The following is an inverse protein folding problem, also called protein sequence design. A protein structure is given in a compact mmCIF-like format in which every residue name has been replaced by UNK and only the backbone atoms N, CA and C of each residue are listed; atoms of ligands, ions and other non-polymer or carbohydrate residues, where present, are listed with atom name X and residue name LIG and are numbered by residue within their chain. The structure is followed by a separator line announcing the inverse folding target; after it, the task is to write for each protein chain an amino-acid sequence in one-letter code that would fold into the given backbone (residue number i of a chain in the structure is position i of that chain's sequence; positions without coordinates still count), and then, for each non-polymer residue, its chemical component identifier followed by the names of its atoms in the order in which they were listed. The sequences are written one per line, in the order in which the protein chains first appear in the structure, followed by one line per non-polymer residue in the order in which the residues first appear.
data_IF_665241811437
#
_entry.id   IF_665241811437
#
_cell.length_a   1.000
_cell.length_b   1.000
_cell.length_c   1.000
_cell.angle_alpha   90.00
_cell.angle_beta   90.00
_cell.angle_gamma   90.00
#
_symmetry.space_group_name_H-M   'P 1'
#
loop_
_entity.id
_entity.type
_entity.pdbx_description
1 polymer ?
#
# COMPACT_ATOMS: atom_id res chain seq x y z
N UNK A 1 20.78 -6.12 -21.92
CA UNK A 1 19.78 -4.89 -21.10
C UNK A 1 20.32 -4.41 -19.67
N UNK A 2 21.34 -3.73 -19.48
CA UNK A 2 21.78 -3.17 -18.04
C UNK A 2 20.53 -2.41 -17.52
N UNK A 3 20.33 -3.26 -16.27
CA UNK A 3 19.59 -2.54 -15.53
C UNK A 3 20.86 -2.00 -14.44
N UNK A 4 21.49 -0.79 -14.75
CA UNK A 4 22.58 -0.22 -13.61
C UNK A 4 21.76 0.78 -12.48
N UNK A 5 21.34 -0.35 -12.08
CA UNK A 5 20.75 0.16 -10.86
C UNK A 5 22.17 -0.44 -9.51
N UNK A 6 22.94 0.53 -9.31
CA UNK A 6 24.43 -0.06 -8.12
C UNK A 6 23.44 -0.18 -6.91
N UNK A 7 23.57 -1.20 -6.65
CA UNK A 7 22.82 -1.83 -5.38
C UNK A 7 22.66 -1.28 -4.26
N UNK A 8 23.57 -0.56 -4.05
CA UNK A 8 24.27 0.07 -2.88
C UNK A 8 23.80 1.62 -2.68
N UNK A 9 22.70 1.80 -3.47
CA UNK A 9 22.48 3.51 -3.80
C UNK A 9 20.69 3.29 -3.29
N UNK A 10 20.02 2.92 -3.21
CA UNK A 10 18.46 2.95 -2.83
C UNK A 10 17.92 2.37 -1.63
N UNK A 11 17.40 2.58 -0.17
CA UNK A 11 17.44 2.38 0.67
C UNK A 11 15.35 2.56 0.96
N UNK A 12 15.17 1.37 0.67
CA UNK A 12 13.32 1.60 1.11
C UNK A 12 13.42 1.39 2.81
N UNK A 13 12.07 2.68 3.13
CA UNK A 13 11.84 2.93 3.89
C UNK A 13 10.81 2.54 4.30
N UNK A 14 10.10 1.67 5.62
CA UNK A 14 8.87 0.91 5.77
C UNK A 14 8.26 1.83 7.37
N UNK A 15 7.08 2.48 6.99
CA UNK A 15 6.73 3.60 8.28
C UNK A 15 5.30 4.29 8.02
N UNK A 16 4.44 3.13 8.75
CA UNK A 16 3.25 3.78 8.69
C UNK A 16 2.07 4.84 8.09
N UNK A 17 3.22 6.32 8.52
CA UNK A 17 2.99 7.67 7.88
C UNK A 17 4.10 7.99 7.31
N UNK A 18 4.73 7.22 6.38
CA UNK A 18 5.49 7.49 5.41
C UNK A 18 4.94 8.65 4.80
N UNK A 19 3.70 8.92 4.33
CA UNK A 19 3.23 9.41 3.53
C UNK A 19 2.94 10.95 3.55
N UNK A 20 3.58 11.28 5.19
CA UNK A 20 3.52 12.56 6.16
C UNK A 20 5.55 12.74 6.44
N UNK A 21 5.82 11.87 6.98
CA UNK A 21 6.71 11.85 7.38
C UNK A 21 8.16 12.00 6.14
N UNK A 22 7.39 10.96 5.52
CA UNK A 22 8.77 11.23 4.61
C UNK A 22 9.02 12.49 3.49
N UNK A 23 8.20 13.38 3.99
CA UNK A 23 8.03 15.08 3.24
C UNK A 23 9.38 15.74 3.95
N UNK A 24 9.55 15.80 5.43
CA UNK A 24 10.53 16.38 6.08
C UNK A 24 11.49 15.43 6.01
N UNK A 25 12.20 14.40 6.35
CA UNK A 25 12.71 13.57 6.25
C UNK A 25 14.37 14.14 5.69
N UNK A 26 14.15 14.64 4.55
CA UNK A 26 15.24 14.50 3.83
C UNK A 26 15.54 15.91 4.27
N UNK A 27 15.31 17.11 4.33
CA UNK A 27 15.61 18.37 5.46
C UNK A 27 15.98 17.52 7.09
N UNK A 28 15.62 17.13 7.18
CA UNK A 28 16.42 16.82 9.07
C UNK A 28 17.53 16.07 8.72
N UNK A 29 17.85 15.50 7.93
CA UNK A 29 18.97 14.80 7.23
C UNK A 29 20.13 15.38 7.28
N UNK A 30 19.60 16.13 6.18
CA UNK A 30 20.47 17.79 5.57
C UNK A 30 21.03 18.36 7.17
N UNK A 31 20.21 18.66 7.79
CA UNK A 31 20.58 20.29 9.02
C UNK A 31 20.81 19.03 10.26
N UNK A 32 20.66 17.32 10.39
CA UNK A 32 21.48 17.35 11.52
C UNK A 32 23.34 17.18 11.37
N UNK A 33 23.52 17.66 12.34
CA UNK A 33 25.30 17.57 12.72
C UNK A 33 25.69 16.38 12.95
N UNK A 34 25.04 15.03 13.76
CA UNK A 34 25.41 14.01 14.02
C UNK A 34 25.60 12.97 13.15
N UNK A 35 24.46 12.99 12.08
CA UNK A 35 24.46 11.74 11.14
C UNK A 35 24.76 12.51 9.81
N UNK A 36 25.44 11.86 8.84
CA UNK A 36 25.88 11.93 7.30
C UNK A 36 25.07 10.59 6.95
N UNK A 37 24.81 10.98 5.69
CA UNK A 37 24.45 9.87 4.47
C UNK A 37 25.08 9.53 3.61
N UNK A 38 25.72 8.36 3.12
CA UNK A 38 26.19 8.32 2.36
C UNK A 38 26.34 9.11 0.91
N UNK A 39 27.38 9.48 0.00
CA UNK A 39 26.60 10.12 -1.09
C UNK A 39 26.47 9.26 -1.84
N UNK A 40 25.32 9.84 -2.69
CA UNK A 40 23.92 9.11 -3.62
C UNK A 40 23.11 8.22 -2.81
N UNK A 41 23.08 8.05 -1.61
CA UNK A 41 21.47 6.95 -0.91
C UNK A 41 20.50 7.87 -1.22
N UNK A 42 19.89 7.08 -1.46
CA UNK A 42 18.53 7.45 -2.06
C UNK A 42 17.40 6.49 -1.17
N UNK A 43 16.65 7.48 -0.44
CA UNK A 43 15.39 6.78 0.53
C UNK A 43 14.52 6.36 -0.44
N UNK A 44 13.40 5.96 -0.26
CA UNK A 44 12.37 5.39 -1.14
C UNK A 44 11.57 4.97 -0.07
N UNK A 45 10.40 5.90 0.12
CA UNK A 45 9.34 5.67 1.08
C UNK A 45 7.90 4.99 0.86
N UNK A 46 7.76 3.73 1.65
CA UNK A 46 6.92 3.13 1.55
C UNK A 46 6.40 2.84 2.72
N UNK A 47 4.91 2.54 3.05
CA UNK A 47 3.63 2.21 3.60
C UNK A 47 3.22 0.41 3.67
N UNK A 48 3.71 0.01 5.02
CA UNK A 48 3.02 -1.48 4.92
C UNK A 48 1.75 -1.60 4.16
N UNK A 49 1.79 -2.73 3.67
CA UNK A 49 0.86 -3.14 2.74
C UNK A 49 -0.74 -2.85 3.47
N UNK A 50 -0.77 -3.41 4.50
CA UNK A 50 -2.12 -3.34 5.43
C UNK A 50 -2.39 -1.65 5.79
N UNK A 51 -1.35 -1.07 6.24
CA UNK A 51 -1.59 0.04 6.80
C UNK A 51 -1.97 0.85 5.49
N UNK A 52 -1.57 1.14 4.37
CA UNK A 52 -1.50 1.55 3.27
C UNK A 52 -2.91 1.39 3.02
N UNK A 53 -4.06 0.65 2.91
CA UNK A 53 -5.17 0.72 2.84
C UNK A 53 -6.22 1.96 4.13
N UNK A 54 -5.67 2.17 5.20
CA UNK A 54 -6.23 2.80 6.05
C UNK A 54 -5.37 4.38 5.56
N UNK A 55 -4.41 4.55 4.95
CA UNK A 55 -4.53 6.14 4.25
C UNK A 55 -5.47 6.14 3.02
N UNK A 56 -5.48 7.78 2.95
CA UNK A 56 -5.84 8.50 1.58
C UNK A 56 -5.81 7.51 0.17
N UNK A 57 -6.99 7.45 -0.49
CA UNK A 57 -6.78 6.53 -1.85
C UNK A 57 -5.27 6.32 -2.49
N UNK A 58 -4.97 7.73 -2.80
CA UNK A 58 -3.91 7.98 -3.39
C UNK A 58 -2.45 7.11 -2.99
N UNK A 59 -2.21 7.21 -1.47
CA UNK A 59 -1.63 6.88 -0.95
C UNK A 59 -1.30 5.24 -0.98
N UNK A 60 -2.25 4.12 -1.93
CA UNK A 60 -2.37 3.20 -1.94
C UNK A 60 -0.62 2.83 -3.46
N UNK A 61 -1.30 3.50 -4.15
CA UNK A 61 -0.51 3.55 -5.47
C UNK A 61 1.13 4.30 -5.30
N UNK A 62 1.04 5.26 -4.62
CA UNK A 62 1.90 6.11 -4.38
C UNK A 62 3.02 4.95 -3.42
N UNK A 63 2.69 4.39 -2.39
CA UNK A 63 3.58 4.06 -1.11
C UNK A 63 3.38 2.21 -0.85
N UNK A 64 2.22 1.72 -1.41
CA UNK A 64 2.27 0.33 -1.46
C UNK A 64 3.65 -0.47 -1.62
N UNK A 65 4.32 -1.19 -1.39
CA UNK A 65 5.61 -2.09 -1.61
C UNK A 65 5.40 -2.63 -3.09
N UNK A 66 4.20 -2.93 -3.09
CA UNK A 66 3.79 -3.97 -4.70
C UNK A 66 4.10 -3.28 -5.94
N UNK A 67 4.41 -1.80 -5.74
CA UNK A 67 4.61 -0.56 -6.97
C UNK A 67 6.56 -0.58 -6.89
N UNK A 68 7.01 -0.76 -5.87
CA UNK A 68 8.45 -0.77 -5.58
C UNK A 68 9.05 -1.75 -6.18
N UNK A 69 9.97 -0.77 -7.24
CA UNK A 69 10.63 -2.19 -7.68
C UNK A 69 11.85 -2.59 -6.57
N UNK A 70 12.36 -3.63 -6.39
CA UNK A 70 13.32 -4.25 -5.58
C UNK A 70 12.48 -4.36 -4.23
N UNK A 71 11.44 -4.13 -3.78
CA UNK A 71 10.80 -4.39 -2.72
C UNK A 71 10.36 -6.07 -2.82
N UNK A 72 10.11 -6.20 -3.22
CA UNK A 72 9.04 -7.43 -3.71
C UNK A 72 7.66 -7.89 -3.08
N UNK A 73 7.18 -8.50 -2.57
CA UNK A 73 5.95 -9.32 -2.15
C UNK A 73 6.22 -9.24 -0.68
N UNK A 74 6.45 -8.28 -0.02
CA UNK A 74 6.78 -8.28 1.65
C UNK A 74 4.81 -8.48 2.08
N UNK A 75 5.20 -9.53 2.85
CA UNK A 75 3.80 -9.73 3.55
C UNK A 75 3.29 -8.30 4.56
N UNK A 76 2.15 -7.98 4.76
CA UNK A 76 2.29 -6.78 5.14
C UNK A 76 2.33 -6.34 6.59
N UNK A 77 2.47 -7.29 7.57
CA UNK A 77 2.58 -7.32 8.95
C UNK A 77 3.71 -7.61 9.22
N UNK A 78 5.02 -8.69 8.67
CA UNK A 78 6.11 -9.27 8.84
C UNK A 78 7.24 -8.38 9.95
N UNK A 79 7.27 -6.96 9.07
CA UNK A 79 8.04 -6.03 9.69
C UNK A 79 7.56 -6.36 11.66
N UNK A 80 6.33 -5.98 11.51
CA UNK A 80 5.97 -5.58 13.07
C UNK A 80 5.58 -6.42 13.69
N UNK A 81 5.43 -7.61 13.11
CA UNK A 81 4.91 -8.94 14.09
C UNK A 81 6.66 -9.62 14.53
N UNK A 82 7.91 -8.81 14.52
CA UNK A 82 9.17 -9.03 15.44
C UNK A 82 9.05 -8.21 16.29
N UNK A 83 8.31 -6.86 16.82
CA UNK A 83 8.49 -6.49 17.69
C UNK A 83 7.10 -6.94 18.47
N UNK A 84 6.65 -8.12 18.37
CA UNK A 84 5.86 -8.94 19.48
C UNK A 84 6.78 -9.50 20.45
N UNK A 85 8.08 -9.76 19.97
CA UNK A 85 9.05 -10.15 21.07
C UNK A 85 9.91 -9.41 22.09
N UNK A 86 9.01 -7.78 21.37
CA UNK A 86 9.27 -6.82 22.43
C UNK A 86 8.80 -6.87 23.35
N UNK A 87 7.88 -6.80 23.31
CA UNK A 87 6.44 -6.99 24.33
C UNK A 87 6.59 -7.79 25.19
N UNK A 88 7.23 -8.77 25.44
CA UNK A 88 7.77 -9.47 26.65
C UNK A 88 8.82 -8.98 27.35
N UNK A 89 9.90 -8.16 26.76
CA UNK A 89 10.50 -7.49 27.77
C UNK A 89 10.47 -6.14 28.19
N UNK A 90 8.91 -5.39 27.76
CA UNK A 90 8.52 -3.96 27.56
C UNK A 90 8.24 -4.15 29.56
N UNK A 91 7.15 -5.06 30.04
CA UNK A 91 7.32 -4.97 31.36
C UNK A 91 8.65 -4.51 32.51
N UNK A 92 9.74 -5.57 32.18
CA UNK A 92 10.49 -5.10 32.79
C UNK A 92 11.68 -4.13 32.78
N UNK A 93 12.02 -3.41 31.52
CA UNK A 93 11.76 -1.77 31.15
C UNK A 93 11.43 -1.05 31.68
N UNK A 94 9.84 -0.79 32.26
CA UNK A 94 8.94 -0.18 32.76
C UNK A 94 9.86 0.65 34.23
N UNK A 95 10.37 0.01 34.83
CA UNK A 95 11.21 0.70 36.09
C UNK A 95 12.06 1.02 36.09
N UNK A 96 12.85 0.78 34.81
CA UNK A 96 14.06 1.34 34.33
C UNK A 96 14.44 2.70 34.24
N UNK A 97 15.42 3.28 34.65
CA UNK A 97 15.67 4.72 34.41
C UNK A 97 16.06 4.78 32.94
N UNK A 98 15.49 6.14 32.05
CA UNK A 98 15.44 6.44 30.91
C UNK A 98 16.95 5.86 29.75
N UNK A 99 17.80 6.23 30.33
CA UNK A 99 19.17 5.60 29.71
C UNK A 99 19.11 4.04 29.62
N UNK A 100 19.14 3.60 30.88
CA UNK A 100 18.95 1.87 31.09
C UNK A 100 17.61 1.39 30.11
N UNK A 101 16.66 1.86 30.16
CA UNK A 101 15.49 1.31 29.27
C UNK A 101 15.83 1.53 27.56
N UNK A 102 16.11 2.85 27.32
CA UNK A 102 16.98 2.92 25.85
C UNK A 102 17.81 1.60 25.50
N UNK A 103 19.15 1.74 26.25
CA UNK A 103 20.04 0.70 26.30
C UNK A 103 19.40 -1.16 26.29
N UNK A 104 18.59 -1.40 27.00
CA UNK A 104 17.74 -2.50 26.77
C UNK A 104 17.31 -2.98 25.73
N UNK A 105 16.12 -2.05 25.02
CA UNK A 105 15.56 -1.67 23.97
C UNK A 105 16.67 -1.83 22.69
N UNK A 106 17.47 -1.16 22.60
CA UNK A 106 18.56 -0.99 21.66
C UNK A 106 19.19 -2.32 21.33
N UNK A 107 19.82 -3.13 22.63
CA UNK A 107 20.09 -4.02 22.69
C UNK A 107 19.41 -5.33 22.11
N UNK A 108 17.88 -5.57 22.60
CA UNK A 108 17.21 -6.55 21.96
C UNK A 108 16.77 -6.52 20.74
N UNK A 109 16.73 -5.09 20.15
CA UNK A 109 16.56 -4.18 18.73
C UNK A 109 17.41 -5.19 17.94
N UNK A 110 18.84 -5.03 18.65
CA UNK A 110 20.01 -5.30 17.86
C UNK A 110 20.60 -7.04 17.52
N UNK A 111 19.90 -7.58 18.70
CA UNK A 111 20.39 -9.12 18.55
C UNK A 111 19.00 -9.41 18.01
N UNK A 112 17.49 -9.12 17.61
CA UNK A 112 16.89 -9.22 16.35
C UNK A 112 17.33 -9.15 15.32
N UNK A 113 17.80 -8.12 14.86
CA UNK A 113 18.57 -7.60 13.72
C UNK A 113 19.72 -8.56 13.51
N UNK A 114 20.92 -8.96 14.25
CA UNK A 114 21.69 -9.79 14.37
C UNK A 114 21.31 -11.50 13.60
N UNK A 115 20.13 -11.62 14.72
CA UNK A 115 19.61 -13.04 14.49
C UNK A 115 19.16 -13.31 12.75
N UNK A 116 18.40 -11.84 12.05
CA UNK A 116 17.40 -11.84 11.22
C UNK A 116 19.20 -11.92 9.95
N UNK A 117 19.62 -10.95 10.11
CA UNK A 117 21.41 -11.44 9.41
C UNK A 117 21.87 -12.27 9.14
N UNK A 118 21.79 -13.49 10.42
CA UNK A 118 22.67 -15.01 10.27
C UNK A 118 21.36 -15.80 9.79
N UNK A 119 20.35 -15.67 9.94
CA UNK A 119 19.18 -16.61 9.00
C UNK A 119 18.98 -16.08 7.82
N UNK A 120 19.43 -14.92 7.28
CA UNK A 120 18.98 -14.74 5.88
C UNK A 120 18.83 -15.21 5.11
N UNK A 121 20.00 -16.12 5.02
CA UNK A 121 20.73 -16.92 3.80
C UNK A 121 19.82 -18.15 3.68
N UNK A 122 19.28 -18.75 4.99
CA UNK A 122 18.53 -19.85 5.04
C UNK A 122 17.01 -19.37 4.71
N UNK A 123 16.62 -18.60 5.01
CA UNK A 123 15.49 -18.21 4.72
C UNK A 123 14.82 -17.88 3.21
N UNK A 124 16.22 -16.92 2.77
CA UNK A 124 16.43 -17.26 1.23
C UNK A 124 16.30 -17.75 0.29
N UNK A 125 17.29 -18.46 0.68
CA UNK A 125 17.41 -19.87 -0.04
C UNK A 125 16.18 -21.02 0.25
N UNK A 126 15.50 -21.17 1.09
CA UNK A 126 13.97 -21.40 1.29
C UNK A 126 13.07 -20.56 0.54
N UNK A 127 12.97 -19.43 0.53
CA UNK A 127 11.81 -18.83 -0.67
C UNK A 127 12.13 -18.82 -1.62
N UNK A 128 12.95 -18.84 -2.26
CA UNK A 128 13.81 -19.18 -4.07
C UNK A 128 13.38 -20.22 -4.01
N UNK A 129 13.49 -21.77 -3.74
CA UNK A 129 12.86 -22.58 -3.77
C UNK A 129 11.07 -22.61 -3.83
N UNK A 130 10.65 -22.11 -3.15
CA UNK A 130 9.31 -22.11 -3.05
C UNK A 130 8.79 -21.27 -4.62
N UNK A 131 9.28 -19.98 -4.70
CA UNK A 131 9.57 -19.33 -6.09
C UNK A 131 9.59 -20.03 -7.20
N UNK A 132 10.87 -20.93 -7.36
CA UNK A 132 10.74 -21.47 -8.17
C UNK A 132 9.80 -22.51 -8.82
N UNK A 133 9.29 -23.38 -7.65
CA UNK A 133 8.09 -24.43 -7.68
C UNK A 133 7.07 -23.78 -8.12
N UNK A 134 6.62 -22.56 -7.82
CA UNK A 134 5.16 -21.65 -7.71
C UNK A 134 5.71 -20.83 -9.57
N UNK A 135 6.96 -20.88 -10.19
CA UNK A 135 7.08 -19.73 -11.33
C UNK A 135 6.04 -20.47 -12.41
N UNK A 136 6.12 -21.43 -12.38
CA UNK A 136 5.19 -21.88 -14.06
C UNK A 136 4.05 -21.87 -13.72
N UNK A 137 3.16 -21.93 -12.24
CA UNK A 137 1.22 -21.49 -12.02
C UNK A 137 1.41 -19.95 -12.05
N UNK A 138 2.33 -19.49 -11.68
CA UNK A 138 2.24 -17.82 -12.29
C UNK A 138 2.20 -17.21 -14.02
N UNK A 139 3.11 -17.91 -14.22
CA UNK A 139 3.38 -17.66 -15.57
C UNK A 139 1.94 -18.13 -16.35
N UNK A 140 1.72 -19.13 -16.32
CA UNK A 140 0.53 -19.67 -17.09
C UNK A 140 -0.81 -19.10 -16.73
N UNK A 141 -0.67 -18.25 -15.40
CA UNK A 141 -1.75 -17.82 -14.52
C UNK A 141 -1.70 -15.67 -15.29
N UNK A 142 -0.61 -15.57 -15.29
CA UNK A 142 -0.40 -14.30 -15.87
C UNK A 142 -0.62 -14.34 -17.73
N UNK A 143 -0.03 -15.27 -18.43
CA UNK A 143 -0.03 -15.47 -19.39
C UNK A 143 -1.67 -15.53 -19.64
N UNK A 144 -2.86 -16.49 -19.12
CA UNK A 144 -3.92 -16.19 -19.16
C UNK A 144 -4.88 -14.67 -19.21
N UNK A 145 -4.20 -13.94 -18.21
CA UNK A 145 -4.80 -12.66 -18.25
C UNK A 145 -3.97 -11.77 -19.41
N UNK A 146 -3.24 -12.05 -19.80
CA UNK A 146 -2.07 -11.01 -20.80
C UNK A 146 -2.60 -11.25 -22.16
N UNK A 147 -3.20 -12.34 -22.77
CA UNK A 147 -4.13 -13.24 -23.88
C UNK A 147 -5.08 -12.07 -23.92
N UNK A 148 -5.49 -11.77 -22.57
CA UNK A 148 -7.14 -10.99 -23.06
C UNK A 148 -7.02 -9.36 -22.94
N UNK A 149 -5.79 -8.77 -23.62
CA UNK A 149 -5.31 -7.89 -23.80
C UNK A 149 -5.17 -7.50 -25.32
N UNK A 150 -5.60 -6.56 -25.53
CA UNK A 150 -5.57 -5.97 -26.77
C UNK A 150 -3.69 -5.08 -26.94
N UNK A 151 -3.33 -5.87 -28.20
CA UNK A 151 -1.81 -5.91 -28.35
C UNK A 151 -1.76 -3.92 -28.51
N UNK A 152 -2.04 -2.86 -28.89
CA UNK A 152 -2.49 -1.54 -28.68
C UNK A 152 -2.18 -1.81 -27.17
N UNK A 153 -3.01 -1.78 -26.19
CA UNK A 153 -2.90 -1.48 -25.14
C UNK A 153 -1.73 -2.08 -24.14
N UNK A 154 -1.35 -2.89 -24.66
CA UNK A 154 0.43 -3.71 -23.62
C UNK A 154 1.12 -2.61 -23.90
N UNK A 155 1.73 -2.21 -24.93
CA UNK A 155 2.70 -1.01 -25.33
C UNK A 155 2.10 0.11 -24.73
N UNK A 156 0.77 0.46 -24.44
CA UNK A 156 0.79 1.75 -24.24
C UNK A 156 0.85 1.69 -22.47
N UNK A 157 0.64 0.62 -21.80
CA UNK A 157 0.55 0.56 -20.40
C UNK A 157 2.18 0.22 -19.86
N UNK A 158 2.89 -0.73 -20.96
CA UNK A 158 4.37 -0.49 -20.51
C UNK A 158 5.01 0.74 -20.58
N UNK A 159 4.75 1.66 -21.51
CA UNK A 159 5.29 2.93 -21.54
C UNK A 159 5.14 3.81 -20.58
N UNK A 160 3.59 3.70 -20.21
CA UNK A 160 2.96 4.44 -18.87
C UNK A 160 3.79 3.66 -17.57
N UNK A 161 3.97 3.01 -17.55
CA UNK A 161 4.84 2.34 -15.98
C UNK A 161 6.29 2.47 -16.54
N UNK A 162 6.69 2.61 -17.32
CA UNK A 162 8.39 3.11 -17.26
C UNK A 162 8.41 4.93 -16.48
N UNK A 163 7.41 5.27 -17.55
CA UNK A 163 7.26 6.69 -17.11
C UNK A 163 6.67 7.14 -15.88
N UNK A 164 5.87 6.97 -15.17
CA UNK A 164 5.41 6.35 -13.71
C UNK A 164 6.62 6.00 -13.15
N UNK A 165 7.44 5.08 -13.19
CA UNK A 165 8.08 4.16 -12.12
C UNK A 165 9.66 5.44 -12.28
N UNK A 166 9.78 6.11 -13.52
CA UNK A 166 11.26 7.00 -13.98
C UNK A 166 10.67 8.46 -13.05
N UNK A 167 9.31 8.75 -13.18
CA UNK A 167 9.21 9.81 -12.58
C UNK A 167 9.10 10.29 -11.00
N UNK A 168 8.55 8.80 -10.57
CA UNK A 168 7.92 9.15 -8.84
C UNK A 168 8.83 9.34 -7.96
N UNK A 169 9.92 9.36 -8.48
CA UNK A 169 10.97 10.20 -7.34
C UNK A 169 10.69 11.65 -7.25
N UNK A 170 10.61 12.42 -8.38
CA UNK A 170 10.29 13.58 -8.15
C UNK A 170 8.97 13.88 -8.15
N UNK A 171 8.57 13.16 -8.75
CA UNK A 171 6.27 13.34 -8.92
C UNK A 171 5.79 11.71 -8.16
N UNK A 172 5.47 12.07 -6.96
CA UNK A 172 4.93 10.40 -6.53
C UNK A 172 3.39 10.83 -7.42
N UNK A 173 2.72 11.89 -7.57
CA UNK A 173 1.37 11.61 -8.96
C UNK A 173 1.77 11.00 -9.89
N UNK A 174 3.03 11.03 -10.77
CA UNK A 174 3.00 9.68 -11.75
C UNK A 174 2.41 8.17 -11.18
N UNK A 175 2.47 7.81 -10.30
CA UNK A 175 1.53 6.79 -9.89
C UNK A 175 0.74 6.11 -9.93
N UNK A 176 -0.12 7.62 -10.26
CA UNK A 176 -2.14 7.38 -10.19
C UNK A 176 -2.27 6.63 -11.20
N UNK A 177 -1.67 6.03 -12.27
CA UNK A 177 -1.47 5.49 -13.12
C UNK A 177 -2.42 3.95 -12.98
N UNK A 178 -1.86 3.32 -11.75
CA UNK A 178 -2.02 2.44 -10.76
C UNK A 178 -3.46 2.55 -10.52
N UNK A 179 -3.93 3.42 -10.60
CA UNK A 179 -5.44 3.79 -9.74
C UNK A 179 -6.19 3.11 -10.08
N UNK A 180 -7.51 2.36 -10.08
CA UNK A 180 -8.68 2.17 -10.56
C UNK A 180 -9.63 2.90 -10.53
N UNK A 181 -9.45 3.79 -11.30
CA UNK A 181 -10.70 4.75 -11.79
C UNK A 181 -11.69 4.15 -11.76
N UNK A 182 -12.45 3.33 -11.10
CA UNK A 182 -14.15 3.11 -11.12
C UNK A 182 -15.08 4.17 -10.89
N UNK A 183 -16.19 4.57 -12.14
CA UNK A 183 -16.96 5.66 -11.98
C UNK A 183 -17.71 5.11 -10.53
N UNK A 184 -17.68 5.52 -9.51
CA UNK A 184 -18.65 5.51 -8.85
C UNK A 184 -20.36 5.49 -8.81
N UNK A 185 -21.06 3.97 -8.83
CA UNK A 185 -22.23 4.01 -8.96
C UNK A 185 -22.88 5.40 -8.25
N UNK A 186 -24.55 5.73 -9.14
CA UNK A 186 -24.67 7.01 -8.61
C UNK A 186 -25.24 6.30 -7.10
N UNK A 187 -25.27 7.53 -6.23
CA UNK A 187 -25.62 6.53 -4.77
C UNK A 187 -27.04 6.97 -5.29
N UNK A 188 -28.06 6.72 -4.19
CA UNK A 188 -29.39 6.31 -4.52
C UNK A 188 -30.09 7.74 -4.11
N UNK A 189 -29.05 8.84 -3.10
CA UNK A 189 -29.48 10.21 -3.84
C UNK A 189 -29.35 10.50 -5.08
N UNK A 190 -28.22 10.12 -5.74
CA UNK A 190 -28.38 11.41 -7.04
C UNK A 190 -28.78 10.44 -8.19
N UNK A 191 -29.61 9.32 -7.80
CA UNK A 191 -30.61 9.08 -8.64
C UNK A 191 -32.08 9.80 -8.39
N UNK A 192 -31.93 9.40 -6.70
CA UNK A 192 -33.13 10.53 -6.42
C UNK A 192 -33.27 11.62 -7.16
N UNK A 193 -32.08 12.58 -6.94
CA UNK A 193 -32.50 13.71 -7.76
C UNK A 193 -32.30 13.65 -9.16
N UNK A 194 -31.38 12.77 -10.07
CA UNK A 194 -31.72 12.70 -11.21
C UNK A 194 -33.52 12.51 -11.54
N UNK A 195 -34.02 11.09 -10.85
CA UNK A 195 -35.49 11.10 -11.22
C UNK A 195 -36.48 12.25 -11.15
N UNK A 196 -35.99 13.37 -9.97
CA UNK A 196 -36.74 14.50 -10.16
C UNK A 196 -36.67 15.48 -10.46
N UNK A 197 -35.68 15.63 -11.54
CA UNK A 197 -35.25 16.42 -12.29
C UNK A 197 -35.91 15.70 -13.64
N UNK A 198 -35.66 14.81 -14.33
CA UNK A 198 -36.24 13.91 -15.65
C UNK A 198 -37.42 14.08 -15.43
N UNK A 199 -38.24 13.94 -14.80
CA UNK A 199 -39.59 13.47 -14.42
C UNK A 199 -40.45 14.79 -14.61
N UNK A 200 -39.71 16.09 -14.93
CA UNK A 200 -40.48 17.42 -15.46
C UNK A 200 -41.22 17.18 -17.03
N UNK A 201 -41.19 16.29 -17.30
CA UNK A 201 -41.51 15.12 -18.89
C UNK A 201 -42.85 14.59 -18.91
N UNK A 202 -43.32 14.31 -17.37
CA UNK A 202 -44.27 13.71 -17.31
C UNK A 202 -45.11 14.51 -16.14
N UNK A 203 -47.02 15.12 -16.79
CA UNK A 203 -47.58 15.51 -15.60
C UNK A 203 -48.17 15.10 -14.46
N UNK A 204 -47.19 13.90 -13.87
CA UNK A 204 -48.42 13.38 -12.89
C UNK A 204 -47.11 13.33 -11.92
N UNK A 205 -48.06 14.06 -10.54
CA UNK A 205 -47.63 13.67 -9.25
C UNK A 205 -46.15 14.22 -8.70
N UNK A 206 -46.23 15.43 -7.88
CA UNK A 206 -45.05 15.55 -7.26
C UNK A 206 -44.14 14.85 -6.05
N UNK A 207 -43.34 13.94 -6.00
CA UNK A 207 -42.92 12.91 -4.63
C UNK A 207 -42.95 11.72 -5.57
N UNK A 208 -42.97 11.65 -6.13
CA UNK A 208 -43.29 9.55 -6.64
C UNK A 208 -41.87 9.44 -6.42
N UNK A 209 -40.96 9.86 -7.21
CA UNK A 209 -39.63 9.37 -6.99
C UNK A 209 -38.95 9.01 -5.37
N UNK A 210 -39.06 10.17 -4.67
CA UNK A 210 -38.80 10.10 -3.16
C UNK A 210 -39.85 8.86 -2.30
N UNK A 211 -40.75 8.54 -3.37
CA UNK A 211 -41.72 7.47 -2.27
C UNK A 211 -41.03 6.59 -2.36
N UNK A 212 -41.11 6.17 -3.94
CA UNK A 212 -40.42 4.99 -4.09
C UNK A 212 -38.27 4.67 -3.99
N UNK A 213 -37.87 5.73 -3.61
CA UNK A 213 -36.39 5.73 -2.73
C UNK A 213 -36.75 5.46 -1.84
N UNK A 214 -37.51 6.14 -0.94
CA UNK A 214 -38.52 5.29 0.49
C UNK A 214 -39.11 4.00 0.74
N UNK A 215 -39.55 3.42 0.37
CA UNK A 215 -39.95 2.00 -0.05
C UNK A 215 -38.82 1.10 -0.53
N UNK A 216 -37.97 1.91 -1.32
CA UNK A 216 -36.53 0.62 -1.51
C UNK A 216 -35.49 0.66 0.04
N UNK A 217 -35.62 1.48 0.39
CA UNK A 217 -34.87 1.28 1.74
C UNK A 217 -35.60 0.81 3.20
N UNK A 218 -37.15 0.96 2.67
CA UNK A 218 -37.92 -0.11 3.77
C UNK A 218 -37.81 -1.48 3.05
N UNK A 219 -38.17 -1.75 1.81
CA UNK A 219 -37.67 -3.61 1.79
C UNK A 219 -35.78 -3.75 2.17
N UNK A 220 -35.07 -2.98 2.02
CA UNK A 220 -33.55 -3.13 1.84
C UNK A 220 -33.32 -3.52 3.92
N UNK A 221 -34.11 -2.69 4.46
CA UNK A 221 -34.44 -2.89 5.88
C UNK A 221 -34.74 -4.01 6.31
N UNK A 222 -35.78 -4.40 5.59
CA UNK A 222 -36.68 -5.86 5.90
C UNK A 222 -35.69 -6.75 5.29
N UNK A 223 -35.25 -6.64 4.36
CA UNK A 223 -33.84 -8.06 3.79
C UNK A 223 -32.58 -7.95 5.36
N UNK A 224 -31.91 -6.87 5.53
CA UNK A 224 -31.18 -6.99 6.04
C UNK A 224 -31.53 -7.89 7.54
N UNK A 225 -33.13 -7.61 8.48
CA UNK A 225 -33.99 -7.66 9.53
C UNK A 225 -33.83 -9.49 8.82
N UNK A 226 -33.96 -10.00 8.23
CA UNK A 226 -34.30 -11.56 7.82
C UNK A 226 -32.95 -12.28 7.37
N UNK A 227 -31.98 -11.29 7.68
CA UNK A 227 -30.85 -12.27 7.23
C UNK A 227 -29.88 -12.48 8.84
N UNK A 228 -30.50 -11.73 9.53
CA UNK A 228 -29.92 -11.54 10.98
C UNK A 228 -30.90 -12.58 11.96
N UNK A 229 -31.70 -13.03 11.64
CA UNK A 229 -32.65 -14.05 12.12
C UNK A 229 -32.14 -15.64 11.50
#
# INVERSE_FOLDING_TARGET
MHHGLDPWKSVITFYDINCQYSKNLACWLEENRYLSLPSGLQTQPSIGLWHVHGHQTECFTRYAPNFIPGAGQVDSEIMETLWSSLNMISPSAWGMVTAHHQELLDFQMNDSNFLKMIWMSLALKQKFKVAKQSLATIQDKFNELDSKVLDGLHWLWVEQELVAQSCRRNTLQAMDIYEVQLEKAPTMKAIEIDLIHNNHSFSSSHGSATWIAWTLKVEQAQIVLAMDT
#
